data_IF_410373315581
#
_entry.id   IF_410373315581
#
_cell.length_a   1.000
_cell.length_b   1.000
_cell.length_c   1.000
_cell.angle_alpha   90.00
_cell.angle_beta   90.00
_cell.angle_gamma   90.00
#
_symmetry.space_group_name_H-M   'P 1'
#
loop_
_entity.id
_entity.type
_entity.pdbx_description
1 polymer ?
#
# COMPACT_ATOMS: atom_id res chain seq x y z
N UNK A 1 37.40 45.10 -41.23
CA UNK A 1 35.85 45.33 -40.55
C UNK A 1 35.54 43.94 -40.14
N UNK A 2 35.63 44.48 -38.36
CA UNK A 2 35.19 42.91 -37.88
C UNK A 2 33.71 42.93 -38.11
N UNK A 3 33.29 41.55 -38.37
CA UNK A 3 32.49 40.69 -38.13
C UNK A 3 32.06 40.35 -36.95
N UNK A 4 32.45 40.37 -35.95
CA UNK A 4 32.33 40.18 -34.57
C UNK A 4 30.89 39.87 -34.01
N UNK A 5 29.74 40.76 -34.61
CA UNK A 5 28.58 40.71 -33.65
C UNK A 5 27.75 39.41 -34.17
N UNK A 6 28.15 39.19 -35.39
CA UNK A 6 27.51 37.98 -36.17
C UNK A 6 28.49 36.55 -35.92
N UNK A 7 29.18 36.46 -35.67
CA UNK A 7 30.09 35.04 -34.79
C UNK A 7 29.60 34.50 -33.53
N UNK A 8 28.88 35.49 -32.93
CA UNK A 8 28.52 35.07 -31.28
C UNK A 8 26.96 34.69 -31.69
N UNK A 9 26.27 35.46 -32.05
CA UNK A 9 24.96 34.95 -32.82
C UNK A 9 24.58 32.89 -33.31
N UNK A 10 25.25 33.00 -34.44
CA UNK A 10 25.70 31.65 -34.90
C UNK A 10 25.86 30.55 -34.07
N UNK A 11 26.66 31.38 -33.04
CA UNK A 11 27.44 30.28 -31.82
C UNK A 11 26.21 30.05 -30.87
N UNK A 12 25.37 31.03 -30.32
CA UNK A 12 24.49 30.85 -29.31
C UNK A 12 23.22 29.80 -30.03
N UNK A 13 22.99 30.22 -31.44
CA UNK A 13 21.83 29.66 -31.83
C UNK A 13 22.03 28.41 -32.10
N UNK A 14 23.70 27.68 -32.54
CA UNK A 14 24.38 26.09 -32.29
C UNK A 14 24.00 25.39 -30.87
N UNK A 15 24.49 26.31 -29.77
CA UNK A 15 24.29 25.72 -28.28
C UNK A 15 22.78 25.57 -27.96
N UNK A 16 22.03 26.24 -28.72
CA UNK A 16 20.70 26.52 -28.36
C UNK A 16 19.77 25.10 -29.27
N UNK A 17 20.05 25.20 -30.49
CA UNK A 17 19.85 23.57 -31.06
C UNK A 17 20.25 22.12 -30.30
N UNK A 18 21.80 22.28 -29.98
CA UNK A 18 22.40 21.48 -28.96
C UNK A 18 21.37 21.57 -27.38
N UNK A 19 21.22 22.28 -27.19
CA UNK A 19 20.28 22.59 -25.94
C UNK A 19 19.23 21.42 -25.89
N UNK A 20 18.46 21.55 -27.15
CA UNK A 20 16.74 21.51 -27.47
C UNK A 20 17.05 19.80 -27.62
N UNK A 21 17.82 19.65 -28.38
CA UNK A 21 17.97 18.16 -28.70
C UNK A 21 18.60 17.11 -27.52
N UNK A 22 19.19 18.02 -26.28
CA UNK A 22 19.53 17.31 -25.30
C UNK A 22 18.39 17.19 -24.13
N UNK A 23 17.68 17.97 -24.40
CA UNK A 23 15.95 18.26 -23.45
C UNK A 23 15.35 16.85 -24.30
N UNK A 24 15.33 16.48 -25.49
CA UNK A 24 14.55 15.70 -26.44
C UNK A 24 14.60 14.38 -26.12
N UNK A 25 16.01 13.70 -26.28
CA UNK A 25 17.08 12.99 -25.93
C UNK A 25 15.89 12.60 -24.60
N UNK A 26 16.73 13.25 -23.56
CA UNK A 26 16.37 13.28 -22.24
C UNK A 26 14.78 13.13 -22.03
N UNK A 27 13.68 13.34 -22.97
CA UNK A 27 12.22 13.30 -22.30
C UNK A 27 12.09 11.93 -22.68
N UNK A 28 12.79 11.66 -24.25
CA UNK A 28 12.21 10.24 -25.17
C UNK A 28 13.13 8.95 -23.29
N UNK A 29 13.98 9.40 -23.46
CA UNK A 29 14.51 8.16 -22.38
C UNK A 29 13.69 8.37 -21.19
N UNK A 30 13.09 9.29 -20.15
CA UNK A 30 11.95 9.79 -18.90
C UNK A 30 10.85 9.02 -19.05
N UNK A 31 10.02 9.17 -20.53
CA UNK A 31 9.33 8.49 -21.09
C UNK A 31 9.41 6.94 -21.26
N UNK A 32 10.22 6.33 -21.45
CA UNK A 32 10.63 5.19 -21.40
C UNK A 32 10.72 4.50 -20.05
N UNK A 33 11.91 5.10 -19.02
CA UNK A 33 12.15 4.77 -17.80
C UNK A 33 10.20 4.94 -17.38
N UNK A 34 9.92 5.97 -17.23
CA UNK A 34 8.33 5.59 -16.71
C UNK A 34 7.15 4.76 -16.91
N UNK A 35 7.22 4.36 -18.40
CA UNK A 35 6.60 3.24 -18.93
C UNK A 35 6.82 1.96 -18.14
N UNK A 36 8.07 1.45 -17.79
CA UNK A 36 8.95 0.49 -17.27
C UNK A 36 8.92 0.55 -15.73
N UNK A 37 8.46 1.76 -14.95
CA UNK A 37 8.51 2.33 -13.64
C UNK A 37 6.90 1.69 -13.39
N UNK A 38 5.94 1.94 -14.21
CA UNK A 38 4.55 2.01 -14.41
C UNK A 38 4.22 0.46 -14.27
N UNK A 39 4.91 0.09 -15.89
CA UNK A 39 4.67 -1.14 -15.99
C UNK A 39 4.91 -2.50 -14.87
N UNK A 40 6.06 -2.22 -14.55
CA UNK A 40 6.66 -3.02 -13.71
C UNK A 40 5.86 -2.56 -12.29
N UNK A 41 5.69 -1.79 -12.07
CA UNK A 41 5.40 -1.48 -10.24
C UNK A 41 3.73 -2.11 -10.14
N UNK A 42 3.56 -1.79 -11.40
CA UNK A 42 1.61 -2.45 -11.50
C UNK A 42 1.34 -3.71 -11.58
N UNK A 43 2.34 -3.94 -12.15
CA UNK A 43 3.30 -6.12 -11.70
C UNK A 43 3.29 -6.40 -10.74
N UNK A 44 4.06 -5.62 -9.98
CA UNK A 44 4.59 -5.58 -8.29
C UNK A 44 3.70 -5.69 -7.40
N UNK A 45 2.42 -4.91 -7.72
CA UNK A 45 1.84 -4.31 -6.75
C UNK A 45 0.02 -5.57 -6.92
N UNK A 46 0.17 -6.04 -8.15
CA UNK A 46 -0.78 -7.50 -8.44
C UNK A 46 -0.22 -8.21 -7.85
N UNK A 47 1.12 -8.90 -7.81
CA UNK A 47 1.78 -10.02 -7.20
C UNK A 47 1.64 -9.69 -5.89
N UNK A 48 1.78 -8.47 -5.39
CA UNK A 48 1.73 -8.44 -3.45
C UNK A 48 0.15 -8.74 -3.63
N UNK A 49 -0.52 -8.22 -4.34
CA UNK A 49 -2.20 -8.11 -3.70
C UNK A 49 -2.24 -9.83 -4.09
N UNK A 50 -2.34 -10.62 -4.80
CA UNK A 50 -1.91 -12.25 -5.21
C UNK A 50 -1.64 -12.52 -3.77
N UNK A 51 -0.31 -12.25 -3.57
CA UNK A 51 0.69 -12.81 -2.10
C UNK A 51 -0.01 -12.59 -0.49
N UNK A 52 -0.79 -11.13 -0.71
CA UNK A 52 -1.91 -10.76 0.62
C UNK A 52 -3.02 -11.82 0.55
N UNK A 53 -3.64 -12.00 -0.47
CA UNK A 53 -4.94 -13.24 -0.59
C UNK A 53 -4.28 -14.32 0.18
N UNK A 54 -3.44 -15.22 -0.49
CA UNK A 54 -2.95 -16.47 -0.44
C UNK A 54 -2.56 -16.59 1.62
N UNK A 55 -1.99 -15.46 1.92
CA UNK A 55 -1.78 -15.37 3.39
C UNK A 55 -3.01 -14.76 4.03
N UNK A 56 -4.09 -14.57 3.41
CA UNK A 56 -5.20 -14.39 4.28
C UNK A 56 -5.12 -12.40 4.88
N UNK A 57 -4.20 -11.77 4.30
CA UNK A 57 -4.32 -10.30 4.96
C UNK A 57 -3.57 -10.72 5.86
N UNK A 58 -2.96 -11.50 6.79
CA UNK A 58 -1.98 -11.31 8.38
C UNK A 58 -1.31 -10.26 8.34
N UNK A 59 -1.58 -9.39 9.59
CA UNK A 59 -0.66 -8.03 9.71
C UNK A 59 0.48 -8.37 9.55
N UNK A 60 1.05 -9.24 9.78
CA UNK A 60 2.74 -9.06 9.39
C UNK A 60 3.26 -8.99 7.70
N UNK A 61 1.99 -9.70 7.21
CA UNK A 61 2.47 -9.86 5.64
C UNK A 61 2.29 -8.95 4.96
N UNK A 62 0.62 -8.14 5.48
CA UNK A 62 0.60 -6.10 5.16
C UNK A 62 1.99 -5.64 5.90
N UNK A 63 2.50 -5.92 6.27
CA UNK A 63 4.00 -5.00 6.48
C UNK A 63 4.99 -5.22 5.65
N UNK A 64 4.85 -7.07 5.91
CA UNK A 64 6.43 -7.19 4.26
C UNK A 64 6.11 -6.99 3.10
N UNK A 65 4.59 -6.68 2.78
CA UNK A 65 4.51 -6.59 1.28
C UNK A 65 4.50 -4.85 1.04
N UNK A 66 3.83 -4.22 2.00
CA UNK A 66 4.62 -2.26 2.27
C UNK A 66 5.57 -2.12 2.23
N UNK A 67 6.48 -2.79 2.92
CA UNK A 67 7.86 -2.59 2.87
C UNK A 67 8.55 -2.80 1.19
N UNK A 68 7.88 -4.20 1.27
CA UNK A 68 8.46 -4.91 -0.35
C UNK A 68 8.15 -4.04 -1.68
N UNK A 69 6.75 -3.86 -1.38
CA UNK A 69 6.34 -2.71 -2.41
C UNK A 69 6.69 -1.51 -2.89
N UNK A 70 7.42 -0.66 -1.39
CA UNK A 70 8.15 0.29 -1.39
C UNK A 70 9.45 0.48 -2.39
N UNK A 71 10.16 -0.66 -1.52
CA UNK A 71 11.35 -0.64 -1.49
C UNK A 71 12.00 -0.85 -3.38
N UNK A 72 10.95 -1.74 -3.98
CA UNK A 72 10.53 -1.89 -4.99
C UNK A 72 10.37 -1.05 -6.11
N UNK A 73 9.45 0.37 -5.61
CA UNK A 73 9.07 1.08 -6.54
C UNK A 73 10.37 1.94 -6.26
N UNK A 74 10.88 2.33 -4.89
CA UNK A 74 12.20 3.19 -5.11
C UNK A 74 13.51 2.97 -5.98
N UNK A 75 13.49 1.47 -5.32
CA UNK A 75 14.41 0.73 -6.39
C UNK A 75 13.97 0.92 -7.81
N UNK A 76 13.31 0.91 -8.60
CA UNK A 76 12.72 0.99 -9.97
C UNK A 76 12.63 2.66 -10.44
N UNK A 77 12.55 3.22 -9.39
CA UNK A 77 12.83 5.05 -9.50
C UNK A 77 14.00 5.15 -10.13
N UNK A 78 14.89 5.16 -9.06
CA UNK A 78 16.18 5.03 -8.80
C UNK A 78 16.98 4.18 -10.27
N UNK A 79 16.86 3.12 -10.74
CA UNK A 79 17.37 2.56 -11.53
C UNK A 79 16.77 3.04 -12.65
N UNK A 80 16.02 3.19 -12.76
CA UNK A 80 15.05 3.30 -14.33
C UNK A 80 14.80 5.17 -15.17
N UNK A 81 14.78 5.92 -13.87
CA UNK A 81 14.36 7.07 -13.50
C UNK A 81 15.85 8.06 -13.24
N UNK A 82 16.04 7.78 -12.47
CA UNK A 82 17.22 8.69 -11.69
C UNK A 82 18.82 8.52 -12.45
N UNK A 83 19.38 7.31 -12.24
CA UNK A 83 20.82 6.59 -12.78
C UNK A 83 20.50 7.11 -14.18
N UNK A 84 19.47 7.12 -15.12
CA UNK A 84 19.88 7.74 -16.82
C UNK A 84 19.94 8.83 -16.68
N UNK A 85 19.05 9.96 -15.94
CA UNK A 85 19.06 10.86 -15.94
C UNK A 85 20.12 11.40 -15.18
N UNK A 86 20.86 10.90 -14.20
CA UNK A 86 22.05 11.80 -13.73
C UNK A 86 23.54 11.59 -14.42
N UNK A 87 23.36 10.20 -15.74
CA UNK A 87 24.55 10.40 -16.04
C UNK A 87 25.04 11.67 -17.18
N UNK A 88 25.98 12.07 -16.74
CA UNK A 88 26.57 13.58 -17.65
C UNK A 88 27.05 12.57 -19.26
N UNK A 89 26.29 13.41 -20.24
CA UNK A 89 26.46 13.06 -21.31
C UNK A 89 27.15 14.02 -22.09
N UNK A 90 27.92 14.05 -22.25
CA UNK A 90 29.09 15.01 -22.85
C UNK A 90 28.64 15.32 -24.01
N UNK A 91 29.12 16.62 -24.74
CA UNK A 91 28.43 17.17 -25.67
C UNK A 91 28.69 16.33 -27.16
N UNK A 92 29.83 15.91 -27.24
CA UNK A 92 30.48 14.86 -28.06
C UNK A 92 29.71 13.41 -28.39
N UNK A 93 29.06 12.94 -27.25
CA UNK A 93 28.42 11.54 -26.88
C UNK A 93 27.04 11.92 -27.81
N UNK A 94 26.66 12.76 -27.41
CA UNK A 94 24.96 13.13 -28.23
C UNK A 94 25.51 13.98 -29.53
N UNK A 95 26.75 14.66 -29.91
CA UNK A 95 26.70 14.61 -31.23
C UNK A 95 26.68 12.85 -32.10
N UNK A 96 27.46 12.16 -31.40
CA UNK A 96 27.90 10.83 -31.75
C UNK A 96 26.56 10.36 -32.01
N UNK A 97 25.86 9.96 -30.97
CA UNK A 97 24.47 9.47 -30.78
C UNK A 97 23.48 9.71 -31.94
N UNK A 98 23.26 11.02 -32.52
CA UNK A 98 22.25 12.04 -33.77
C UNK A 98 22.32 11.45 -34.72
N UNK A 99 23.85 11.41 -35.24
CA UNK A 99 24.44 11.30 -36.22
C UNK A 99 23.98 9.78 -36.69
N UNK A 100 24.55 9.07 -35.64
CA UNK A 100 23.71 7.57 -35.69
C UNK A 100 22.52 6.91 -35.94
N UNK A 101 21.78 7.46 -35.35
CA UNK A 101 20.29 7.45 -35.99
C UNK A 101 19.78 8.33 -37.14
N UNK A 102 20.57 9.68 -37.66
CA UNK A 102 20.32 9.97 -38.88
C UNK A 102 21.04 10.26 -39.31
N UNK A 103 21.60 9.27 -40.42
CA UNK A 103 22.62 9.23 -41.61
C UNK A 103 22.22 10.51 -42.53
N UNK A 104 21.57 11.38 -42.35
CA UNK A 104 20.97 12.14 -43.17
C UNK A 104 22.38 13.65 -42.83
N UNK A 105 22.83 13.60 -41.73
CA UNK A 105 23.26 14.71 -40.81
C UNK A 105 25.23 14.66 -41.50
N UNK A 106 25.67 13.47 -42.16
CA UNK A 106 26.81 13.65 -42.27
C UNK A 106 27.81 13.96 -41.98
N UNK A 107 28.15 13.88 -40.78
CA UNK A 107 29.74 14.25 -40.38
C UNK A 107 29.37 16.00 -39.56
N UNK A 108 27.90 16.11 -39.59
CA UNK A 108 28.33 17.63 -39.96
C UNK A 108 28.14 18.55 -38.19
N UNK A 109 27.61 17.51 -37.57
CA UNK A 109 27.34 18.20 -36.30
C UNK A 109 28.95 17.81 -35.30
N UNK A 110 29.12 16.23 -35.61
CA UNK A 110 30.55 16.18 -34.92
C UNK A 110 31.71 17.05 -35.14
N UNK A 111 31.61 17.18 -36.59
CA UNK A 111 32.69 18.32 -37.03
C UNK A 111 32.35 20.00 -36.33
N UNK A 112 31.25 20.23 -36.14
CA UNK A 112 30.86 21.53 -35.75
C UNK A 112 31.59 22.06 -34.52
N UNK A 113 30.56 20.64 -33.95
CA UNK A 113 31.27 20.46 -32.07
C UNK A 113 32.98 20.11 -31.85
N UNK A 114 33.42 19.62 -32.60
CA UNK A 114 35.06 19.02 -32.37
C UNK A 114 35.72 20.44 -33.16
N UNK A 115 35.36 21.66 -33.95
CA UNK A 115 35.65 22.22 -34.34
C UNK A 115 35.64 24.14 -33.16
N UNK A 116 34.54 23.69 -32.70
CA UNK A 116 34.28 24.55 -31.24
C UNK A 116 34.85 24.45 -30.11
N UNK A 117 35.58 23.21 -30.09
CA UNK A 117 36.25 22.72 -28.79
C UNK A 117 37.72 23.98 -28.39
N UNK A 118 37.28 24.32 -27.12
CA UNK A 118 38.36 25.41 -26.62
C UNK A 118 39.82 25.19 -26.80
N UNK A 119 40.45 23.82 -27.31
CA UNK A 119 41.92 23.76 -27.38
C UNK A 119 42.48 23.27 -28.41
N UNK A 120 41.67 23.93 -29.57
CA UNK A 120 42.16 23.31 -31.36
C UNK A 120 42.71 24.43 -31.58
N UNK A 121 44.61 24.65 -32.27
CA UNK A 121 44.66 25.68 -33.11
C UNK A 121 43.95 26.03 -34.07
N UNK A 122 43.67 27.49 -34.32
CA UNK A 122 43.26 28.18 -35.25
C UNK A 122 43.00 27.37 -36.72
N UNK A 123 41.98 27.12 -36.68
CA UNK A 123 41.15 26.24 -38.35
C UNK A 123 41.00 28.17 -38.88
N UNK A 124 40.74 28.43 -40.23
CA UNK A 124 39.98 29.67 -40.87
C UNK A 124 38.94 29.87 -40.35
N UNK A 125 38.61 31.17 -39.61
CA UNK A 125 37.27 31.51 -39.03
C UNK A 125 36.24 31.12 -40.14
N UNK A 126 36.43 31.59 -41.32
CA UNK A 126 36.08 31.58 -42.52
C UNK A 126 35.16 30.05 -42.89
N UNK A 127 35.96 29.23 -42.58
CA UNK A 127 35.79 27.53 -42.53
C UNK A 127 34.89 26.88 -41.93
N UNK A 128 35.38 27.36 -40.85
CA UNK A 128 34.41 27.02 -39.51
C UNK A 128 33.34 27.70 -39.34
N UNK A 129 32.69 28.83 -39.42
CA UNK A 129 31.46 29.86 -39.79
C UNK A 129 30.61 28.30 -40.98
N UNK A 130 31.41 28.71 -42.44
CA UNK A 130 30.48 27.88 -43.21
C UNK A 130 30.39 26.16 -42.79
N UNK A 131 30.93 25.86 -42.18
CA UNK A 131 30.64 24.68 -41.44
C UNK A 131 29.27 24.46 -40.26
N UNK A 132 29.53 25.56 -39.71
CA UNK A 132 28.80 25.74 -38.64
C UNK A 132 26.99 26.42 -39.40
N UNK A 133 26.95 27.17 -40.32
CA UNK A 133 25.79 27.15 -41.28
C UNK A 133 25.63 26.25 -41.93
N UNK A 134 26.44 25.42 -42.33
CA UNK A 134 25.84 23.96 -43.33
C UNK A 134 25.44 23.05 -42.07
N UNK A 135 25.98 23.04 -40.97
CA UNK A 135 25.14 22.35 -39.84
C UNK A 135 24.09 22.55 -39.51
N UNK A 136 23.46 24.09 -39.16
CA UNK A 136 22.52 24.85 -39.02
C UNK A 136 21.31 24.52 -40.18
N UNK A 137 21.69 24.37 -41.62
CA UNK A 137 20.87 24.38 -42.89
C UNK A 137 20.44 22.98 -42.58
N UNK A 138 21.50 21.95 -42.61
CA UNK A 138 20.92 20.29 -42.33
C UNK A 138 20.07 20.43 -41.31
N UNK A 139 20.52 20.79 -40.06
CA UNK A 139 19.74 20.68 -38.71
C UNK A 139 18.41 20.99 -39.24
N UNK A 140 17.96 22.16 -39.28
CA UNK A 140 16.68 22.72 -40.00
C UNK A 140 16.11 21.78 -41.30
N UNK A 141 16.62 21.01 -41.92
CA UNK A 141 16.03 20.07 -42.46
C UNK A 141 15.65 18.56 -42.38
N UNK A 142 16.83 18.48 -41.21
CA UNK A 142 16.43 17.22 -40.74
C UNK A 142 15.02 16.98 -39.20
N UNK A 143 14.89 18.60 -38.99
CA UNK A 143 13.85 18.82 -37.71
C UNK A 143 12.35 18.92 -38.65
N UNK A 144 12.18 18.89 -40.16
CA UNK A 144 11.43 18.85 -40.91
C UNK A 144 10.88 17.19 -40.96
N UNK A 145 11.73 16.43 -39.91
CA UNK A 145 10.95 15.02 -39.36
C UNK A 145 10.24 15.08 -38.23
N UNK A 146 9.82 16.65 -37.95
CA UNK A 146 9.20 16.67 -36.84
C UNK A 146 7.59 15.74 -36.35
N UNK A 147 7.15 15.73 -37.25
CA UNK A 147 5.90 15.17 -37.59
C UNK A 147 5.46 13.62 -37.94
N UNK A 148 6.65 13.13 -37.72
CA UNK A 148 6.96 11.48 -37.73
C UNK A 148 7.30 10.91 -36.28
N UNK A 149 8.15 11.51 -35.21
CA UNK A 149 8.50 11.26 -34.28
C UNK A 149 7.22 11.71 -33.40
N UNK A 150 6.55 12.67 -33.43
CA UNK A 150 5.70 13.09 -32.13
C UNK A 150 4.76 12.31 -32.54
N UNK A 151 4.26 11.45 -33.38
CA UNK A 151 3.32 10.87 -33.43
C UNK A 151 3.64 9.18 -32.96
N UNK A 152 5.60 8.85 -32.60
CA UNK A 152 5.75 7.97 -32.25
C UNK A 152 5.55 7.84 -30.99
N UNK A 153 5.98 8.91 -30.31
CA UNK A 153 5.80 9.82 -28.89
C UNK A 153 4.50 9.70 -28.18
N UNK A 154 3.08 9.71 -29.15
CA UNK A 154 2.09 9.98 -28.92
C UNK A 154 1.38 8.75 -29.05
N UNK A 155 2.00 7.89 -29.93
CA UNK A 155 1.25 6.28 -29.72
C UNK A 155 1.62 5.86 -28.26
N UNK A 156 3.29 5.89 -27.90
CA UNK A 156 3.81 5.46 -26.73
C UNK A 156 3.48 5.88 -25.28
N UNK A 157 2.92 7.00 -25.77
CA UNK A 157 2.25 7.53 -24.19
C UNK A 157 0.86 7.34 -24.57
N UNK A 158 -0.08 7.17 -25.68
CA UNK A 158 -1.44 6.41 -25.82
C UNK A 158 -1.52 4.83 -25.20
N UNK A 159 -0.45 3.92 -25.34
CA UNK A 159 -0.52 2.81 -25.16
C UNK A 159 0.15 2.59 -22.98
N UNK A 160 0.85 3.61 -22.74
CA UNK A 160 1.03 3.86 -21.32
C UNK A 160 -0.08 4.24 -21.27
N UNK A 161 -1.11 5.12 -21.49
CA UNK A 161 -2.65 5.68 -21.16
C UNK A 161 -3.60 4.18 -21.23
N UNK A 162 -3.23 3.58 -22.22
CA UNK A 162 -4.23 2.45 -22.46
C UNK A 162 -4.19 1.29 -20.95
N UNK A 163 -2.75 1.00 -20.96
CA UNK A 163 -1.93 -0.02 -20.01
C UNK A 163 -2.68 0.42 -18.38
N UNK A 164 -2.34 1.37 -18.50
CA UNK A 164 -2.93 2.55 -17.28
C UNK A 164 -4.55 2.42 -17.37
N UNK A 165 -5.27 2.73 -18.07
CA UNK A 165 -6.80 2.35 -17.84
C UNK A 165 -7.24 0.88 -17.71
N UNK A 166 -6.44 0.07 -18.06
CA UNK A 166 -6.71 -1.45 -18.24
C UNK A 166 -6.29 -1.84 -16.93
N UNK A 167 -5.23 -1.23 -16.31
CA UNK A 167 -5.07 -1.80 -15.04
C UNK A 167 -6.35 -1.54 -14.00
N UNK A 168 -6.49 0.12 -14.09
CA UNK A 168 -7.56 0.95 -13.51
C UNK A 168 -9.14 -0.32 -13.65
N UNK A 169 -9.29 -0.35 -14.90
CA UNK A 169 -10.17 -1.34 -15.01
C UNK A 169 -10.52 -2.80 -14.37
N UNK A 170 -9.20 -3.35 -14.13
CA UNK A 170 -9.11 -4.40 -13.58
C UNK A 170 -9.32 -4.56 -12.12
N UNK A 171 -8.77 -3.58 -11.65
CA UNK A 171 -9.25 -3.14 -10.32
C UNK A 171 -10.68 -2.67 -10.03
N UNK A 172 -11.42 -2.23 -11.07
CA UNK A 172 -12.61 -2.17 -10.82
C UNK A 172 -13.78 -3.01 -11.10
N UNK A 173 -13.54 -3.86 -12.23
CA UNK A 173 -14.05 -5.05 -12.05
C UNK A 173 -13.56 -6.25 -11.83
N UNK A 174 -12.11 -6.11 -11.61
CA UNK A 174 -12.01 -7.34 -11.11
C UNK A 174 -11.93 -7.72 -9.42
N UNK A 175 -11.79 -9.05 -9.07
CA UNK A 175 -12.25 -9.41 -7.90
C UNK A 175 -11.90 -8.73 -6.67
N UNK A 176 -12.65 -8.79 -5.59
CA UNK A 176 -12.98 -7.81 -4.31
C UNK A 176 -11.33 -7.65 -3.69
N UNK A 177 -10.64 -8.74 -3.70
CA UNK A 177 -8.94 -9.15 -3.02
C UNK A 177 -8.11 -8.10 -3.69
N UNK A 178 -8.34 -7.44 -5.16
CA UNK A 178 -7.43 -6.77 -5.39
C UNK A 178 -7.69 -5.17 -5.04
N UNK A 179 -9.02 -4.99 -4.69
CA UNK A 179 -9.61 -3.36 -4.46
C UNK A 179 -8.99 -3.78 -2.87
N UNK A 180 -9.60 -4.85 -1.72
CA UNK A 180 -8.78 -4.84 -0.59
C UNK A 180 -7.15 -4.66 -0.37
N UNK A 181 -6.79 -5.63 -1.45
CA UNK A 181 -4.55 -5.42 -1.76
C UNK A 181 -4.17 -3.92 -1.78
N UNK A 182 -4.94 -3.23 -2.51
CA UNK A 182 -5.12 -1.95 -3.02
C UNK A 182 -4.95 -1.15 -1.81
N UNK A 183 -6.23 -1.37 -1.32
CA UNK A 183 -6.53 -0.18 0.07
C UNK A 183 -5.58 -0.58 0.60
N UNK A 184 -5.70 -1.76 1.45
CA UNK A 184 -4.45 -2.44 2.32
C UNK A 184 -2.95 -2.09 2.20
N UNK A 185 -2.12 -1.59 0.71
CA UNK A 185 -0.99 -1.33 0.77
C UNK A 185 -1.06 -0.11 0.53
N UNK A 186 -1.80 1.10 0.17
CA UNK A 186 -1.92 2.28 -0.22
C UNK A 186 -2.16 3.03 1.21
N UNK A 187 -3.05 2.63 1.76
CA UNK A 187 -3.90 3.23 2.72
C UNK A 187 -3.05 3.46 3.77
N UNK A 188 -1.93 4.03 4.29
CA UNK A 188 -1.07 3.58 5.40
C UNK A 188 -1.48 4.16 6.69
N UNK A 189 -2.48 5.07 6.44
CA UNK A 189 -3.34 5.65 7.83
C UNK A 189 -4.33 4.70 8.75
N UNK A 190 -4.42 3.97 8.60
CA UNK A 190 -5.80 3.15 9.54
C UNK A 190 -4.30 1.94 10.08
N UNK A 191 -4.36 1.94 11.28
CA UNK A 191 -4.32 0.98 11.93
C UNK A 191 -4.28 -0.85 11.18
N UNK A 192 -2.98 -1.17 11.56
CA UNK A 192 -2.46 -2.60 10.96
C UNK A 192 -3.76 -3.67 11.10
N UNK A 193 -4.63 -3.69 11.95
CA UNK A 193 -6.09 -4.57 12.36
C UNK A 193 -7.03 -3.90 11.57
N UNK A 194 -6.81 -2.24 11.71
CA UNK A 194 -8.13 -1.83 11.04
C UNK A 194 -8.20 -2.09 9.64
N UNK A 195 -7.11 -2.40 8.77
CA UNK A 195 -6.88 -2.18 7.46
C UNK A 195 -7.34 -3.90 6.80
N UNK A 196 -6.92 -4.70 7.58
CA UNK A 196 -7.48 -6.17 7.16
C UNK A 196 -8.85 -6.36 6.57
N UNK A 197 -9.30 -6.43 5.71
CA UNK A 197 -10.37 -6.50 4.87
C UNK A 197 -11.39 -7.88 5.89
N UNK A 198 -10.60 -8.84 6.68
CA UNK A 198 -11.06 -9.95 7.19
C UNK A 198 -10.39 -10.12 8.68
N UNK A 199 -11.77 -9.65 9.47
CA UNK A 199 -11.86 -9.58 10.26
C UNK A 199 -13.43 -10.93 11.22
N UNK A 200 -12.74 -11.16 12.74
CA UNK A 200 -13.70 -12.06 13.69
C UNK A 200 -14.48 -10.97 15.20
N UNK A 201 -15.88 -10.87 14.55
CA UNK A 201 -16.42 -9.82 15.79
C UNK A 201 -16.65 -11.05 16.55
N UNK A 202 -15.88 -10.92 17.83
CA UNK A 202 -16.53 -11.91 18.94
C UNK A 202 -17.00 -10.89 20.24
N UNK A 203 -18.80 -11.69 20.66
CA UNK A 203 -19.47 -11.24 21.23
C UNK A 203 -19.46 -12.15 22.31
N UNK A 204 -19.38 -11.90 24.21
CA UNK A 204 -19.14 -10.78 24.69
C UNK A 204 -18.17 -10.16 24.33
N UNK A 205 -16.71 -11.00 24.10
CA UNK A 205 -15.30 -10.86 24.16
C UNK A 205 -14.51 -10.79 25.28
N UNK A 206 -14.07 -9.54 26.38
CA UNK A 206 -13.91 -9.88 27.86
C UNK A 206 -14.90 -9.73 28.32
N UNK A 207 -15.35 -10.98 28.93
CA UNK A 207 -16.39 -10.58 30.23
C UNK A 207 -16.40 -11.29 31.79
N UNK A 208 -16.94 -11.20 32.71
CA UNK A 208 -16.86 -11.94 33.87
C UNK A 208 -18.13 -12.17 34.09
N UNK A 209 -17.96 -13.78 34.12
CA UNK A 209 -19.52 -14.78 34.59
C UNK A 209 -19.34 -15.41 35.83
N UNK A 210 -19.95 -15.91 36.47
CA UNK A 210 -20.07 -16.18 37.74
C UNK A 210 -20.25 -17.95 37.79
N UNK A 211 -19.14 -18.49 38.94
CA UNK A 211 -18.86 -19.79 38.95
C UNK A 211 -20.04 -20.41 38.50
N UNK A 212 -19.60 -21.33 37.41
CA UNK A 212 -20.66 -22.57 37.38
C UNK A 212 -21.88 -21.91 36.19
N UNK A 213 -22.13 -20.65 36.01
CA UNK A 213 -22.60 -20.76 34.50
C UNK A 213 -22.64 -20.80 33.43
N UNK A 214 -23.74 -20.88 31.84
CA UNK A 214 -23.31 -21.30 31.11
C UNK A 214 -23.10 -20.08 30.04
N UNK A 215 -22.44 -19.72 29.43
CA UNK A 215 -22.05 -18.68 28.65
C UNK A 215 -21.73 -18.65 26.98
N UNK A 216 -22.51 -17.74 25.96
CA UNK A 216 -22.58 -18.05 25.06
C UNK A 216 -21.56 -17.21 24.28
N UNK A 217 -20.88 -17.70 23.21
CA UNK A 217 -20.01 -16.80 22.50
C UNK A 217 -20.65 -17.05 20.98
N UNK A 218 -20.41 -15.39 20.43
CA UNK A 218 -21.10 -15.46 19.45
C UNK A 218 -20.12 -14.77 18.35
N UNK A 219 -19.09 -15.17 17.32
CA UNK A 219 -18.67 -14.71 16.36
C UNK A 219 -19.58 -14.47 15.32
N UNK A 220 -18.92 -13.43 14.32
CA UNK A 220 -19.65 -13.20 13.46
C UNK A 220 -18.24 -12.76 12.30
N UNK A 221 -18.35 -13.21 11.05
CA UNK A 221 -17.39 -13.54 9.99
C UNK A 221 -17.47 -12.21 9.76
N UNK A 222 -16.79 -11.19 8.81
CA UNK A 222 -16.93 -9.82 8.46
C UNK A 222 -15.23 -10.28 7.13
N UNK A 223 -16.32 -9.89 6.02
CA UNK A 223 -15.21 -10.34 4.52
C UNK A 223 -15.14 -11.42 4.39
N UNK A 224 -15.69 -12.19 4.92
CA UNK A 224 -15.19 -13.59 3.89
C UNK A 224 -16.22 -14.35 5.34
N UNK A 225 -16.53 -15.89 4.33
CA UNK A 225 -17.18 -16.93 4.47
C UNK A 225 -16.48 -17.95 4.67
N UNK A 226 -17.43 -18.60 5.94
CA UNK A 226 -16.82 -20.44 5.73
C UNK A 226 -17.69 -21.45 6.78
N UNK A 227 -17.59 -22.30 6.09
CA UNK A 227 -18.50 -23.68 7.17
C UNK A 227 -18.29 -23.80 8.07
N UNK A 228 -16.55 -23.47 8.81
CA UNK A 228 -15.87 -23.95 9.55
C UNK A 228 -15.77 -23.09 10.69
N UNK A 229 -16.22 -22.72 11.81
CA UNK A 229 -15.80 -21.81 12.63
C UNK A 229 -15.15 -22.80 14.20
N UNK A 230 -13.74 -22.40 14.69
CA UNK A 230 -13.34 -22.97 15.71
C UNK A 230 -13.09 -21.93 16.97
N UNK A 231 -13.94 -22.11 18.32
CA UNK A 231 -13.30 -21.54 19.58
C UNK A 231 -12.43 -22.58 19.82
N UNK A 232 -10.67 -21.91 20.21
CA UNK A 232 -9.68 -22.27 20.55
C UNK A 232 -9.75 -21.71 22.16
N UNK A 233 -9.63 -22.81 23.23
CA UNK A 233 -9.71 -22.17 24.52
C UNK A 233 -8.30 -22.75 25.08
N UNK A 234 -8.06 -22.31 25.96
CA UNK A 234 -6.89 -22.44 27.00
C UNK A 234 -7.12 -22.21 28.49
N UNK A 235 -6.79 -22.80 29.50
CA UNK A 235 -7.02 -22.73 30.98
C UNK A 235 -5.85 -21.38 31.19
N UNK A 236 -4.84 -21.88 30.89
CA UNK A 236 -3.62 -21.37 31.22
C UNK A 236 -2.49 -20.68 29.93
N UNK A 237 -1.93 -19.72 30.00
CA UNK A 237 -1.13 -18.97 28.65
C UNK A 237 0.01 -19.87 28.05
N UNK A 238 0.30 -20.79 29.13
CA UNK A 238 1.17 -21.90 28.13
C UNK A 238 0.57 -23.47 28.16
N UNK A 239 -1.10 -23.33 28.13
CA UNK A 239 -1.53 -24.60 27.58
C UNK A 239 -1.69 -25.18 26.81
N UNK A 240 -1.76 -26.52 26.28
CA UNK A 240 -2.56 -26.21 24.83
C UNK A 240 -3.65 -25.78 24.79
N UNK A 241 -3.81 -25.76 23.66
CA UNK A 241 -5.71 -24.73 22.97
C UNK A 241 -6.45 -26.51 23.08
N UNK A 242 -7.58 -26.38 23.18
CA UNK A 242 -8.20 -27.04 23.29
C UNK A 242 -10.16 -26.47 22.04
N UNK A 243 -10.09 -27.37 21.18
CA UNK A 243 -10.95 -26.58 19.62
C UNK A 243 -12.29 -27.34 20.08
N UNK A 244 -13.58 -26.28 19.88
CA UNK A 244 -14.29 -26.39 19.90
C UNK A 244 -15.45 -25.85 18.57
N UNK A 245 -16.22 -26.63 17.85
CA UNK A 245 -16.46 -26.13 16.94
C UNK A 245 -17.88 -24.84 17.24
N UNK A 246 -18.22 -24.36 16.24
CA UNK A 246 -18.94 -23.25 16.78
C UNK A 246 -20.60 -23.27 15.33
N UNK A 247 -21.34 -23.35 16.29
CA UNK A 247 -22.54 -23.92 15.05
C UNK A 247 -23.20 -22.91 14.62
N UNK A 248 -23.55 -22.40 12.65
CA UNK A 248 -23.99 -21.54 12.73
C UNK A 248 -25.57 -21.44 12.66
N UNK A 249 -26.08 -19.64 12.86
CA UNK A 249 -27.04 -19.10 13.13
C UNK A 249 -28.01 -19.04 12.11
N UNK A 250 -29.41 -18.65 12.30
CA UNK A 250 -30.35 -18.13 11.32
C UNK A 250 -29.50 -16.86 10.22
N UNK A 251 -28.60 -16.22 10.54
CA UNK A 251 -27.20 -15.61 9.80
C UNK A 251 -26.25 -16.07 9.52
N UNK A 252 -26.26 -16.32 8.21
CA UNK A 252 -25.03 -17.18 7.20
C UNK A 252 -23.45 -16.62 8.07
N UNK A 253 -23.39 -15.60 8.40
CA UNK A 253 -22.29 -15.12 8.63
C UNK A 253 -22.11 -14.83 10.42
N UNK A 254 -22.95 -15.10 11.07
CA UNK A 254 -23.05 -15.53 12.66
C UNK A 254 -22.68 -17.37 13.30
N UNK A 255 -21.66 -17.64 13.82
CA UNK A 255 -21.97 -18.67 14.27
C UNK A 255 -21.81 -18.39 16.05
N UNK A 256 -22.44 -19.90 17.03
CA UNK A 256 -22.27 -19.92 18.16
C UNK A 256 -21.98 -20.85 18.83
N UNK A 257 -21.33 -20.83 20.08
CA UNK A 257 -21.23 -22.19 20.20
C UNK A 257 -21.58 -21.51 22.09
N UNK A 258 -22.21 -22.48 23.11
CA UNK A 258 -22.52 -22.53 24.50
C UNK A 258 -21.40 -22.97 25.36
N UNK A 259 -20.62 -22.65 25.87
CA UNK A 259 -19.42 -23.38 26.89
C UNK A 259 -21.05 -23.30 28.19
N UNK A 260 -20.60 -24.58 28.84
CA UNK A 260 -21.54 -25.02 29.98
C UNK A 260 -20.43 -25.18 31.26
N UNK A 261 -21.31 -25.17 32.57
CA UNK A 261 -20.63 -25.43 33.55
C UNK A 261 -19.00 -24.17 33.81
N UNK A 262 -18.80 -23.09 33.33
CA UNK A 262 -17.94 -22.07 33.78
C UNK A 262 -17.17 -22.40 34.87
N UNK A 263 -16.44 -23.08 35.37
CA UNK A 263 -15.53 -23.38 36.65
C UNK A 263 -14.35 -22.83 36.86
N UNK A 264 -13.73 -22.64 36.01
CA UNK A 264 -11.89 -21.90 36.14
C UNK A 264 -12.00 -20.73 34.63
N UNK A 265 -11.68 -20.21 35.03
CA UNK A 265 -11.19 -18.36 34.20
C UNK A 265 -10.40 -19.39 32.73
N UNK A 266 -10.37 -18.68 31.73
CA UNK A 266 -10.25 -19.22 30.62
C UNK A 266 -9.61 -17.98 29.23
N UNK A 267 -8.53 -18.31 28.42
CA UNK A 267 -8.69 -17.59 27.42
C UNK A 267 -9.34 -17.97 26.26
N UNK A 268 -10.00 -17.51 25.95
CA UNK A 268 -10.19 -18.08 24.08
C UNK A 268 -10.07 -17.26 23.09
N UNK A 269 -9.72 -17.57 21.74
CA UNK A 269 -9.49 -17.24 20.47
C UNK A 269 -10.63 -17.91 19.42
N UNK A 270 -11.23 -17.19 18.31
CA UNK A 270 -12.11 -17.63 17.56
C UNK A 270 -10.62 -18.14 16.29
N UNK A 271 -10.74 -19.17 15.82
CA UNK A 271 -10.56 -19.15 14.14
C UNK A 271 -11.43 -19.67 13.15
N UNK A 272 -11.07 -18.97 12.41
CA UNK A 272 -11.58 -19.48 11.34
C UNK A 272 -11.09 -19.61 9.64
N UNK A 273 -10.90 -20.57 9.01
CA UNK A 273 -10.13 -19.93 7.67
C UNK A 273 -8.47 -19.31 7.74
N UNK A 274 -7.93 -19.61 8.71
CA UNK A 274 -6.46 -19.37 8.89
C UNK A 274 -6.25 -17.57 9.91
N UNK A 275 -7.87 -16.87 9.63
CA UNK A 275 -7.72 -15.94 10.51
C UNK A 275 -8.08 -15.43 11.87
N UNK A 276 -7.22 -15.28 12.63
CA UNK A 276 -8.07 -15.57 13.49
C UNK A 276 -8.64 -14.06 14.79
N UNK A 277 -9.04 -14.02 15.52
CA UNK A 277 -9.91 -13.05 16.80
C UNK A 277 -9.11 -12.59 17.37
N UNK A 278 -9.14 -11.35 18.04
CA UNK A 278 -8.21 -11.22 19.12
C UNK A 278 -8.38 -12.39 20.21
N UNK A 279 -7.39 -11.73 20.86
CA UNK A 279 -7.16 -13.16 22.46
C UNK A 279 -8.14 -12.51 23.13
N UNK A 280 -9.18 -13.05 24.43
CA UNK A 280 -10.27 -12.63 25.15
C UNK A 280 -10.11 -13.87 26.23
N UNK A 281 -10.03 -12.53 27.35
CA UNK A 281 -10.26 -13.70 28.34
C UNK A 281 -11.64 -13.67 28.71
N UNK A 282 -11.99 -15.16 29.86
CA UNK A 282 -13.76 -15.22 30.54
C UNK A 282 -12.98 -15.40 31.86
N UNK A 283 -13.57 -14.31 32.86
CA UNK A 283 -13.04 -14.29 33.96
C UNK A 283 -13.93 -15.10 35.31
N UNK A 284 -13.90 -15.81 35.99
CA UNK A 284 -14.73 -16.62 37.11
C UNK A 284 -15.00 -15.51 38.38
N UNK A 285 -15.82 -15.24 38.26
CA UNK A 285 -16.48 -14.73 39.80
C UNK A 285 -17.09 -15.50 40.44
N UNK A 286 -17.17 -15.63 42.01
CA UNK A 286 -17.98 -15.79 42.36
C UNK A 286 -19.11 -15.23 42.92
N UNK A 287 -20.59 -16.00 43.51
CA UNK A 287 -21.61 -14.97 43.18
C UNK A 287 -21.24 -14.67 44.64
N UNK A 288 -21.65 -13.24 45.03
CA UNK A 288 -21.95 -12.70 46.61
C UNK A 288 -23.59 -13.48 46.70
N UNK A 289 -23.04 -13.97 47.86
CA UNK A 289 -24.11 -15.09 48.52
C UNK A 289 -24.18 -14.22 50.28
N UNK A 290 -25.44 -13.56 50.66
CA UNK A 290 -25.63 -13.84 51.71
C UNK A 290 -25.05 -14.27 53.07
N UNK A 291 -24.53 -14.33 53.91
CA UNK A 291 -23.63 -15.48 54.67
C UNK A 291 -24.78 -14.80 55.98
N UNK A 292 -24.92 -13.43 56.60
CA UNK A 292 -25.64 -13.22 57.64
C UNK A 292 -26.86 -12.02 57.34
N UNK A 293 -27.72 -11.94 57.66
CA UNK A 293 -28.78 -10.83 57.68
C UNK A 293 -29.15 -10.54 59.01
N UNK A 294 -28.95 -9.33 59.73
CA UNK A 294 -29.77 -9.11 60.70
C UNK A 294 -30.32 -8.22 60.57
N UNK A 295 -31.58 -7.88 61.07
CA UNK A 295 -32.58 -7.24 61.24
C UNK A 295 -33.15 -6.31 62.64
N UNK A 296 -33.03 -4.99 62.25
CA UNK A 296 -33.21 -4.15 63.64
C UNK A 296 -34.73 -3.48 63.34
N UNK A 297 -35.38 -4.08 63.98
CA UNK A 297 -37.24 -3.31 64.19
C UNK A 297 -37.22 -1.98 65.16
N UNK A 298 -37.81 -0.82 64.28
CA UNK A 298 -37.70 0.20 65.10
C UNK A 298 -39.57 0.38 65.28
N UNK A 299 -40.09 0.09 66.25
CA UNK A 299 -41.57 -0.15 66.46
C UNK A 299 -42.07 1.54 66.42
N UNK A 300 -42.77 2.13 66.20
CA UNK A 300 -43.72 3.36 66.55
C UNK A 300 -43.81 3.57 67.60
N UNK A 301 -43.75 5.12 68.35
CA UNK A 301 -43.70 5.24 69.63
C UNK A 301 -44.58 5.28 70.31
N UNK A 302 -45.60 4.95 69.52
CA UNK A 302 -46.74 4.85 70.83
C UNK A 302 -47.24 3.54 70.84
N UNK A 303 -46.42 2.51 70.65
CA UNK A 303 -46.35 1.05 71.29
C UNK A 303 -45.77 0.61 72.20
N UNK A 304 -44.67 1.83 73.03
CA UNK A 304 -43.78 1.48 73.73
C UNK A 304 -42.74 0.74 73.74
N UNK A 305 -42.64 0.21 72.49
CA UNK A 305 -41.61 -1.20 72.45
C UNK A 305 -40.23 -0.81 72.53
N UNK A 306 -39.46 -1.56 73.00
CA UNK A 306 -37.70 -1.42 72.79
C UNK A 306 -37.50 -1.69 71.13
N UNK A 307 -36.65 -0.73 70.12
CA UNK A 307 -36.51 -1.63 69.16
C UNK A 307 -35.41 -3.29 69.42
N UNK A 308 -36.04 -3.97 68.24
CA UNK A 308 -35.87 -5.48 68.71
C UNK A 308 -34.82 -5.82 67.21
N UNK A 309 -33.58 -6.56 67.63
CA UNK A 309 -32.88 -7.28 67.01
C UNK A 309 -33.15 -8.50 66.57
N UNK A 310 -33.10 -9.25 65.32
CA UNK A 310 -33.26 -10.78 64.95
C UNK A 310 -32.03 -10.77 64.00
N UNK A 311 -31.27 -11.05 64.87
CA UNK A 311 -30.04 -12.01 64.52
C UNK A 311 -30.81 -13.21 63.29
N UNK A 312 -30.20 -13.42 62.69
CA UNK A 312 -30.26 -14.79 61.60
C UNK A 312 -31.38 -14.73 61.11
N UNK A 313 -32.03 -13.57 61.01
CA UNK A 313 -33.61 -13.97 60.32
C UNK A 313 -33.73 -13.78 58.75
N UNK A 314 -34.46 -14.49 57.85
CA UNK A 314 -34.37 -14.40 56.84
C UNK A 314 -36.44 -14.19 56.30
N UNK A 315 -37.12 -14.67 56.62
CA UNK A 315 -38.38 -14.13 56.70
C UNK A 315 -38.98 -12.99 57.30
N UNK A 316 -39.34 -11.83 56.43
CA UNK A 316 -40.05 -10.77 57.22
C UNK A 316 -41.82 -11.17 56.58
N UNK A 317 -42.74 -11.30 57.95
CA UNK A 317 -43.66 -11.03 57.64
C UNK A 317 -44.71 -10.42 58.61
N UNK A 318 -45.11 -9.29 58.06
CA UNK A 318 -46.12 -8.35 58.38
C UNK A 318 -47.16 -8.74 58.17
N UNK A 319 -47.93 -8.94 59.57
CA UNK A 319 -48.93 -9.39 59.84
C UNK A 319 -49.71 -8.35 60.74
#
# INVERSE_FOLDING_TARGET
MPDEPRDTIDREELLTLIRQVRGRWRTKLALRGAAFVLGVGFATLLMSAYGLEILRFRPSAIIGFRIGLFAALVGLVVWFLIRPLRRRVTDEQVALYLEEHEPSLQSAILSAVDSTAVDKPAESPALVRRLVESAVEKCRQADLGHRVEERRLRRNAFGLGAVGAAAALLIVVGPEYLRHGVSALLVVSRGVQAASPYRIEVQPGNAAVPRGSDQSITAKLIGFGSNRVELLTRATSTGQYERLQLLPTDDPAKFEVKLFDLAKPMEYVVESNGVRSDVFNLKVTDLPYVDRLELEYHFPSYTGLTPRKVEDGGDIAVV
#
